data_IF_869610511395
#
_entry.id   IF_869610511395
#
_cell.length_a   1.000
_cell.length_b   1.000
_cell.length_c   1.000
_cell.angle_alpha   90.00
_cell.angle_beta   90.00
_cell.angle_gamma   90.00
#
_symmetry.space_group_name_H-M   'P 1'
#
loop_
_entity.id
_entity.type
_entity.pdbx_description
1 polymer ?
#
# COMPACT_ATOMS: atom_id res chain seq x y z
N UNK A 1 -15.04 -24.30 -30.36
CA UNK A 1 -15.30 -23.33 -29.41
C UNK A 1 -16.95 -22.91 -28.56
N UNK A 2 -16.41 -22.88 -27.75
CA UNK A 2 -17.94 -23.39 -26.47
C UNK A 2 -17.75 -21.91 -26.01
N UNK A 3 -19.21 -20.77 -26.14
CA UNK A 3 -19.42 -20.10 -25.39
C UNK A 3 -19.52 -20.13 -23.58
N UNK A 4 -18.95 -19.86 -22.89
CA UNK A 4 -18.97 -19.77 -21.69
C UNK A 4 -20.27 -18.58 -20.94
N UNK A 5 -21.22 -19.27 -21.22
CA UNK A 5 -22.27 -17.92 -20.76
C UNK A 5 -21.71 -17.64 -18.65
N UNK A 6 -21.23 -16.20 -19.13
CA UNK A 6 -21.38 -15.82 -17.72
C UNK A 6 -22.82 -15.61 -17.18
N UNK A 7 -22.83 -16.51 -16.44
CA UNK A 7 -24.18 -16.69 -15.65
C UNK A 7 -23.88 -15.28 -14.50
N UNK A 8 -24.32 -13.97 -14.63
CA UNK A 8 -24.61 -13.12 -13.64
C UNK A 8 -24.99 -13.66 -12.90
N UNK A 9 -24.82 -13.84 -11.74
CA UNK A 9 -25.15 -14.07 -10.11
C UNK A 9 -26.46 -12.61 -9.88
N UNK A 10 -27.57 -13.13 -9.00
CA UNK A 10 -28.44 -12.19 -8.20
C UNK A 10 -27.51 -11.17 -7.48
N UNK A 11 -26.57 -11.42 -6.67
CA UNK A 11 -25.94 -10.74 -5.83
C UNK A 11 -25.07 -9.38 -6.43
N UNK A 12 -25.36 -10.01 -7.80
CA UNK A 12 -24.26 -9.09 -8.76
C UNK A 12 -25.10 -7.16 -8.89
N UNK A 13 -26.32 -7.79 -8.96
CA UNK A 13 -27.50 -6.50 -8.54
C UNK A 13 -28.08 -5.78 -7.60
N UNK A 14 -27.35 -6.21 -6.09
CA UNK A 14 -28.14 -5.72 -5.17
C UNK A 14 -27.49 -4.71 -4.81
N UNK A 15 -28.21 -3.67 -3.79
CA UNK A 15 -27.67 -2.26 -3.40
C UNK A 15 -26.78 -2.93 -1.88
N UNK A 16 -25.92 -3.23 -1.23
CA UNK A 16 -24.99 -3.42 -0.31
C UNK A 16 -25.73 -2.53 1.49
N UNK A 17 -26.39 -1.29 0.57
CA UNK A 17 -27.34 -1.12 1.81
C UNK A 17 -28.58 -1.60 2.47
N UNK A 18 -29.76 -1.50 1.18
CA UNK A 18 -30.61 -2.02 1.57
C UNK A 18 -31.33 -3.46 0.95
N UNK A 19 -29.78 -4.45 0.51
CA UNK A 19 -30.09 -5.31 -0.13
C UNK A 19 -31.21 -6.13 -1.22
N UNK A 20 -31.65 -4.82 -1.38
CA UNK A 20 -32.75 -5.04 -3.14
C UNK A 20 -31.44 -4.96 -4.07
N UNK A 21 -32.51 -5.24 -4.96
CA UNK A 21 -31.91 -4.52 -6.69
C UNK A 21 -31.92 -2.86 -7.00
N UNK A 22 -31.03 -2.56 -7.43
CA UNK A 22 -30.46 -1.35 -7.76
C UNK A 22 -32.11 -0.56 -7.93
N UNK A 23 -32.33 0.70 -7.31
CA UNK A 23 -33.29 1.33 -7.58
C UNK A 23 -32.57 3.20 -7.87
N UNK A 24 -32.40 3.40 -9.00
CA UNK A 24 -31.69 4.68 -9.19
C UNK A 24 -30.27 4.54 -9.06
N UNK A 25 -29.62 3.20 -9.81
CA UNK A 25 -28.34 3.35 -9.34
C UNK A 25 -27.30 4.68 -8.93
N UNK A 26 -26.10 4.59 -8.71
CA UNK A 26 -25.46 5.64 -8.73
C UNK A 26 -23.84 5.11 -8.07
N UNK A 27 -23.13 5.88 -8.62
CA UNK A 27 -21.72 5.05 -8.59
C UNK A 27 -20.54 7.03 -7.82
N UNK A 28 -20.18 5.86 -6.94
CA UNK A 28 -19.20 6.47 -6.29
C UNK A 28 -17.83 7.07 -6.79
N UNK A 29 -16.73 8.02 -6.43
CA UNK A 29 -15.55 8.08 -6.99
C UNK A 29 -14.87 6.86 -6.87
N UNK A 30 -14.90 6.25 -5.93
CA UNK A 30 -14.26 4.79 -5.63
C UNK A 30 -14.95 3.66 -6.66
N UNK A 31 -15.85 3.95 -7.45
CA UNK A 31 -16.11 3.05 -8.67
C UNK A 31 -17.33 1.88 -7.77
N UNK A 32 -17.54 1.96 -6.55
CA UNK A 32 -18.85 1.45 -5.82
C UNK A 32 -20.01 1.57 -6.36
N UNK A 33 -21.03 1.19 -6.18
CA UNK A 33 -22.29 1.33 -6.96
C UNK A 33 -23.32 1.29 -5.78
N UNK A 34 -24.57 2.26 -5.60
CA UNK A 34 -25.65 2.31 -4.14
C UNK A 34 -26.81 2.46 -4.81
N UNK A 35 -27.91 2.39 -4.45
CA UNK A 35 -29.33 3.07 -4.50
C UNK A 35 -29.09 4.34 -4.49
N UNK A 36 -29.53 5.64 -5.13
CA UNK A 36 -29.06 7.05 -5.01
C UNK A 36 -29.63 7.20 -3.66
N UNK A 37 -30.84 6.71 -3.06
CA UNK A 37 -31.24 7.43 -1.87
C UNK A 37 -31.07 6.34 -0.59
N UNK A 38 -30.12 5.49 -0.64
CA UNK A 38 -29.41 4.63 0.17
C UNK A 38 -28.10 5.42 0.81
N UNK A 39 -27.23 5.65 -0.57
CA UNK A 39 -25.87 6.31 -0.12
C UNK A 39 -26.43 8.05 0.19
N UNK A 40 -26.89 8.69 0.30
CA UNK A 40 -27.82 9.75 0.61
C UNK A 40 -27.80 9.78 1.84
N UNK A 41 -28.68 9.01 2.05
CA UNK A 41 -29.34 8.37 3.89
C UNK A 41 -28.06 8.44 4.55
N UNK A 42 -27.54 7.27 3.66
CA UNK A 42 -26.01 6.87 4.12
C UNK A 42 -24.91 8.51 5.04
N UNK A 43 -24.76 9.13 3.73
CA UNK A 43 -23.91 10.40 4.12
C UNK A 43 -24.73 11.70 4.95
N UNK A 44 -25.72 11.42 5.43
CA UNK A 44 -26.48 12.40 5.90
C UNK A 44 -26.45 12.10 7.34
N UNK A 45 -26.12 10.89 7.79
CA UNK A 45 -25.87 10.35 9.17
C UNK A 45 -24.48 10.56 9.71
N UNK A 46 -23.31 10.40 8.71
CA UNK A 46 -22.47 10.11 9.47
C UNK A 46 -21.60 11.88 9.26
N UNK A 47 -20.65 11.90 9.88
CA UNK A 47 -20.11 12.78 9.97
C UNK A 47 -18.85 12.79 8.86
N UNK A 48 -18.31 11.68 8.32
CA UNK A 48 -17.95 12.00 7.69
C UNK A 48 -18.43 10.98 6.46
N UNK A 49 -18.05 11.65 4.73
CA UNK A 49 -18.00 10.71 3.61
C UNK A 49 -17.35 9.57 3.26
N UNK A 50 -17.75 8.48 3.71
CA UNK A 50 -16.96 6.98 3.90
C UNK A 50 -18.35 6.29 2.65
N UNK A 51 -17.15 5.54 1.61
CA UNK A 51 -17.81 3.96 1.19
C UNK A 51 -18.14 3.26 1.77
N UNK A 52 -19.17 2.74 1.81
CA UNK A 52 -19.44 1.88 2.50
C UNK A 52 -19.02 0.17 2.72
N UNK A 53 -18.59 0.35 1.15
CA UNK A 53 -18.03 -1.04 0.57
C UNK A 53 -16.70 -1.18 1.11
N UNK A 54 -15.61 -0.01 0.58
CA UNK A 54 -14.15 -0.07 0.63
C UNK A 54 -13.87 0.90 1.79
N UNK A 55 -14.63 1.79 2.31
CA UNK A 55 -14.01 2.52 3.42
C UNK A 55 -13.39 3.62 3.29
N UNK A 56 -13.28 3.73 1.62
CA UNK A 56 -12.73 5.21 1.33
C UNK A 56 -13.26 6.37 2.05
N UNK A 57 -12.89 7.43 2.36
CA UNK A 57 -13.15 8.45 2.86
C UNK A 57 -13.05 10.14 1.85
N UNK A 58 -13.77 10.41 1.99
CA UNK A 58 -13.96 11.88 0.79
C UNK A 58 -13.96 13.10 1.75
N UNK A 59 -13.19 13.98 1.61
CA UNK A 59 -12.98 15.44 1.67
C UNK A 59 -14.09 15.90 1.76
N UNK A 60 -14.99 15.81 1.03
CA UNK A 60 -16.21 16.63 0.76
C UNK A 60 -16.84 16.05 -0.46
N UNK A 61 -18.38 15.86 0.25
CA UNK A 61 -19.06 15.21 -0.76
C UNK A 61 -19.46 14.78 -2.08
N UNK A 62 -18.92 14.11 -2.31
CA UNK A 62 -18.81 13.57 -3.67
C UNK A 62 -20.52 13.78 -4.72
N UNK A 63 -19.83 14.10 -6.02
CA UNK A 63 -20.78 14.12 -6.87
C UNK A 63 -21.28 12.28 -7.25
N UNK A 64 -22.28 12.28 -6.68
CA UNK A 64 -22.72 10.93 -7.53
C UNK A 64 -23.21 11.07 -8.96
N UNK A 65 -22.54 10.33 -9.70
CA UNK A 65 -23.19 9.79 -11.01
C UNK A 65 -24.01 8.81 -11.31
N UNK A 66 -25.19 9.07 -12.07
CA UNK A 66 -25.72 7.88 -12.39
C UNK A 66 -24.86 6.74 -13.16
N UNK A 67 -25.13 5.60 -12.54
CA UNK A 67 -24.75 4.40 -13.15
C UNK A 67 -26.12 3.70 -15.02
N UNK A 68 -26.20 4.10 -15.64
CA UNK A 68 -26.98 3.85 -16.68
C UNK A 68 -26.79 2.56 -17.23
N UNK A 69 -25.32 2.06 -17.13
CA UNK A 69 -25.49 0.53 -17.25
C UNK A 69 -26.98 -0.50 -16.14
N UNK A 70 -25.92 -0.07 -15.42
CA UNK A 70 -26.29 -1.03 -14.02
C UNK A 70 -28.16 -0.89 -14.12
N UNK A 71 -28.20 0.64 -14.26
CA UNK A 71 -30.05 0.86 -14.16
C UNK A 71 -30.37 0.10 -15.53
N UNK A 72 -30.21 0.27 -16.39
CA UNK A 72 -30.82 -0.69 -17.65
C UNK A 72 -31.00 -2.03 -17.28
N UNK A 73 -29.67 -2.95 -16.86
CA UNK A 73 -29.48 -4.30 -16.44
C UNK A 73 -30.71 -4.41 -15.17
N UNK A 74 -30.65 -3.82 -14.11
CA UNK A 74 -31.44 -3.75 -12.95
C UNK A 74 -32.92 -3.75 -13.57
N UNK A 75 -33.24 -3.13 -14.63
CA UNK A 75 -34.58 -2.65 -15.00
C UNK A 75 -35.22 -4.10 -15.93
N UNK A 76 -34.19 -5.20 -16.60
CA UNK A 76 -34.11 -6.24 -17.38
C UNK A 76 -34.24 -7.44 -16.36
N UNK A 77 -33.65 -6.85 -15.14
CA UNK A 77 -33.42 -8.12 -14.34
C UNK A 77 -35.18 -8.38 -14.18
N UNK A 78 -35.67 -7.30 -13.07
CA UNK A 78 -36.80 -6.73 -12.92
C UNK A 78 -37.97 -7.49 -13.79
N UNK A 79 -38.24 -7.42 -15.32
CA UNK A 79 -38.72 -8.14 -16.18
C UNK A 79 -38.43 -9.24 -16.25
N UNK A 80 -37.61 -9.55 -15.93
CA UNK A 80 -37.66 -11.05 -16.08
C UNK A 80 -38.35 -11.91 -14.89
N UNK A 81 -37.83 -11.54 -14.10
CA UNK A 81 -39.04 -11.86 -12.37
C UNK A 81 -40.49 -11.66 -12.63
N UNK A 82 -40.90 -10.71 -13.31
CA UNK A 82 -42.19 -10.22 -13.41
C UNK A 82 -42.77 -11.26 -14.23
N UNK A 83 -42.13 -11.74 -15.29
CA UNK A 83 -42.60 -12.73 -16.18
C UNK A 83 -42.53 -14.10 -15.71
N UNK A 84 -42.09 -14.40 -15.48
CA UNK A 84 -42.30 -15.87 -14.22
C UNK A 84 -43.47 -15.71 -13.41
N UNK A 85 -43.91 -14.78 -12.89
CA UNK A 85 -44.63 -14.23 -12.07
C UNK A 85 -46.47 -14.74 -12.67
N UNK A 86 -46.11 -14.47 -14.39
CA UNK A 86 -47.26 -13.80 -15.29
C UNK A 86 -47.91 -15.08 -15.92
N UNK A 87 -47.15 -16.11 -15.54
CA UNK A 87 -47.17 -17.34 -16.52
C UNK A 87 -48.04 -18.17 -15.57
N UNK A 88 -49.02 -18.22 -14.48
CA UNK A 88 -49.54 -18.86 -13.37
C UNK A 88 -50.96 -18.09 -13.40
N UNK A 89 -51.67 -17.58 -14.21
CA UNK A 89 -53.10 -17.30 -13.84
C UNK A 89 -53.94 -17.62 -14.99
N UNK A 90 -53.53 -19.06 -15.64
CA UNK A 90 -55.44 -19.47 -16.17
C UNK A 90 -57.00 -18.79 -15.58
N UNK A 91 -57.47 -18.04 -16.35
CA UNK A 91 -59.01 -17.52 -16.40
C UNK A 91 -59.59 -18.19 -15.68
N UNK A 92 -60.42 -17.10 -14.66
CA UNK A 92 -62.04 -17.88 -14.12
C UNK A 92 -63.02 -16.90 -14.66
N UNK A 93 -63.46 -17.35 -15.67
CA UNK A 93 -64.57 -16.42 -16.29
C UNK A 93 -65.66 -16.36 -15.11
N UNK A 94 -66.20 -15.17 -15.08
CA UNK A 94 -67.30 -14.43 -13.97
C UNK A 94 -68.67 -14.66 -14.96
N UNK A 95 -69.45 -15.42 -14.39
CA UNK A 95 -70.67 -15.34 -15.09
C UNK A 95 -71.45 -15.21 -13.89
N UNK A 96 -72.37 -13.79 -14.50
CA UNK A 96 -73.37 -13.12 -14.09
C UNK A 96 -74.33 -14.10 -13.19
N UNK A 97 -75.11 -13.84 -11.39
CA UNK A 97 -75.96 -14.40 -11.07
C UNK A 97 -76.99 -14.45 -11.91
N UNK A 98 -77.82 -15.48 -12.32
CA UNK A 98 -79.19 -15.53 -12.93
C UNK A 98 -79.99 -16.56 -12.55
N UNK A 99 -80.93 -16.84 -12.20
CA UNK A 99 -81.29 -18.54 -11.56
C UNK A 99 -80.58 -19.61 -10.91
N UNK A 100 -80.68 -19.13 -9.71
CA UNK A 100 -80.87 -20.66 -8.82
C UNK A 100 -82.36 -21.41 -8.84
N UNK A 101 -81.57 -22.93 -9.69
CA UNK A 101 -82.54 -23.81 -9.54
C UNK A 101 -82.69 -24.30 -8.03
N UNK A 102 -83.08 -24.42 -7.64
CA UNK A 102 -83.17 -25.40 -6.20
C UNK A 102 -82.60 -26.51 -5.99
N UNK A 103 -81.06 -26.94 -5.32
CA UNK A 103 -80.45 -27.77 -5.65
C UNK A 103 -80.98 -29.03 -4.69
N UNK A 104 -81.75 -30.24 -5.17
CA UNK A 104 -81.92 -31.80 -4.13
C UNK A 104 -81.32 -31.35 -2.60
N UNK A 105 -81.95 -31.58 -1.09
CA UNK A 105 -81.01 -31.85 -0.29
C UNK A 105 -80.00 -32.43 -0.55
N UNK A 106 -79.72 -33.74 -1.13
CA UNK A 106 -78.49 -34.61 -1.31
C UNK A 106 -77.84 -34.19 -2.50
N UNK A 107 -77.85 -33.11 -3.10
CA UNK A 107 -77.00 -32.60 -4.14
C UNK A 107 -75.73 -31.87 -3.15
N UNK A 108 -76.87 -30.94 -2.16
CA UNK A 108 -76.09 -30.04 -1.05
C UNK A 108 -75.10 -30.82 0.05
N UNK A 109 -75.78 -32.09 0.56
CA UNK A 109 -74.62 -32.95 0.92
C UNK A 109 -73.56 -33.58 0.64
N UNK A 110 -74.15 -33.77 -0.34
CA UNK A 110 -72.89 -34.22 -1.76
C UNK A 110 -71.29 -33.10 -1.79
N UNK A 111 -72.02 -31.94 -2.07
CA UNK A 111 -70.92 -30.55 -1.98
C UNK A 111 -70.47 -30.48 -0.47
N UNK A 112 -71.25 -30.82 0.52
CA UNK A 112 -70.61 -30.30 2.08
C UNK A 112 -69.48 -31.31 1.94
N UNK A 113 -70.02 -32.55 1.76
CA UNK A 113 -69.21 -33.67 2.02
C UNK A 113 -67.46 -33.43 1.20
N UNK A 114 -67.64 -33.26 0.11
CA UNK A 114 -66.56 -32.95 -0.81
C UNK A 114 -65.81 -31.58 -0.21
N UNK A 115 -66.42 -30.91 -0.37
CA UNK A 115 -65.59 -29.32 0.38
C UNK A 115 -65.30 -29.97 1.91
N UNK A 116 -65.45 -30.79 2.83
CA UNK A 116 -65.22 -31.34 4.11
C UNK A 116 -63.62 -32.37 3.84
N UNK A 117 -63.43 -33.17 2.61
CA UNK A 117 -62.52 -33.77 2.23
C UNK A 117 -61.58 -32.59 1.58
N UNK A 118 -61.97 -31.73 1.34
CA UNK A 118 -60.90 -30.77 0.54
C UNK A 118 -60.02 -30.07 1.75
N UNK A 119 -60.89 -29.97 2.93
CA UNK A 119 -60.80 -28.93 4.12
C UNK A 119 -59.42 -30.11 4.85
N UNK A 120 -59.72 -31.01 4.98
CA UNK A 120 -58.78 -32.30 5.56
C UNK A 120 -57.66 -32.13 4.53
N UNK A 121 -57.57 -32.55 3.49
CA UNK A 121 -56.59 -32.78 2.40
C UNK A 121 -55.76 -31.42 2.47
N UNK A 122 -56.30 -30.06 2.78
CA UNK A 122 -55.68 -28.71 3.05
C UNK A 122 -54.78 -28.92 4.41
N UNK A 123 -55.39 -28.82 5.09
CA UNK A 123 -55.08 -29.19 6.53
C UNK A 123 -54.27 -29.98 6.81
N UNK A 124 -54.05 -31.56 6.40
CA UNK A 124 -52.96 -32.37 6.11
C UNK A 124 -51.96 -31.79 5.53
N UNK A 125 -51.87 -30.95 4.22
CA UNK A 125 -50.69 -30.48 3.31
C UNK A 125 -50.51 -29.29 3.89
N UNK A 126 -50.70 -28.67 4.62
CA UNK A 126 -50.58 -27.27 6.01
C UNK A 126 -49.70 -27.81 6.73
N UNK A 127 -50.01 -28.86 7.34
CA UNK A 127 -49.50 -29.91 8.65
C UNK A 127 -47.78 -29.79 8.54
N UNK A 128 -47.76 -31.07 6.77
CA UNK A 128 -47.33 -31.50 6.64
C UNK A 128 -45.75 -30.33 5.73
N UNK A 129 -45.92 -28.94 5.63
CA UNK A 129 -45.55 -28.12 4.98
C UNK A 129 -44.86 -27.45 6.20
N UNK A 130 -45.45 -27.15 7.33
CA UNK A 130 -44.91 -26.75 8.62
C UNK A 130 -44.08 -27.39 9.19
N UNK A 131 -44.03 -29.09 9.00
CA UNK A 131 -43.14 -29.85 9.38
C UNK A 131 -41.91 -29.89 8.61
N UNK A 132 -42.55 -29.41 7.69
CA UNK A 132 -40.98 -29.47 6.67
C UNK A 132 -40.13 -28.00 7.09
N UNK A 133 -40.63 -27.17 7.15
CA UNK A 133 -40.20 -25.85 7.15
C UNK A 133 -39.64 -26.11 8.54
N UNK A 134 -40.18 -26.84 9.69
CA UNK A 134 -38.95 -26.28 10.65
C UNK A 134 -38.00 -27.47 10.54
N UNK A 135 -38.30 -28.77 9.81
CA UNK A 135 -36.95 -29.19 9.31
C UNK A 135 -35.80 -28.27 8.79
N UNK A 136 -36.26 -27.84 8.33
CA UNK A 136 -35.23 -26.88 7.14
C UNK A 136 -34.72 -25.97 8.22
N UNK A 137 -35.52 -25.26 8.94
CA UNK A 137 -34.84 -24.25 9.54
C UNK A 137 -34.13 -25.20 10.62
N UNK A 138 -34.63 -25.66 11.50
CA UNK A 138 -33.40 -26.48 12.29
C UNK A 138 -32.01 -26.90 11.34
N UNK A 139 -31.99 -27.59 10.33
CA UNK A 139 -30.84 -27.88 9.88
C UNK A 139 -29.75 -26.75 9.22
N UNK A 140 -30.76 -25.33 8.88
CA UNK A 140 -29.93 -24.49 8.61
C UNK A 140 -29.60 -23.53 9.98
N UNK A 141 -30.08 -23.50 11.25
CA UNK A 141 -29.39 -23.41 12.51
C UNK A 141 -28.23 -24.44 12.63
N UNK A 142 -28.45 -25.29 12.38
CA UNK A 142 -26.96 -26.32 12.96
C UNK A 142 -26.29 -25.67 11.72
N UNK A 143 -26.43 -25.61 10.46
CA UNK A 143 -24.80 -24.57 9.90
C UNK A 143 -24.40 -23.54 10.53
N UNK A 144 -25.55 -22.52 10.62
CA UNK A 144 -24.63 -21.47 11.39
C UNK A 144 -24.55 -21.62 12.36
N UNK A 145 -24.69 -22.42 13.38
CA UNK A 145 -23.86 -22.73 14.47
C UNK A 145 -22.58 -23.15 14.23
N UNK A 146 -22.40 -24.24 13.47
CA UNK A 146 -21.01 -24.62 13.05
C UNK A 146 -20.23 -23.45 12.35
N UNK A 147 -20.30 -23.02 11.75
CA UNK A 147 -19.64 -21.64 11.29
C UNK A 147 -19.23 -21.30 12.09
N UNK A 148 -19.90 -20.96 13.06
CA UNK A 148 -19.99 -19.77 13.99
C UNK A 148 -18.33 -20.51 15.29
N UNK A 149 -18.65 -21.92 15.32
CA UNK A 149 -18.23 -22.28 16.17
C UNK A 149 -16.55 -22.42 15.56
N UNK A 150 -16.51 -22.90 14.15
CA UNK A 150 -15.18 -22.54 13.08
C UNK A 150 -14.62 -21.03 13.19
N UNK A 151 -15.42 -20.23 12.93
CA UNK A 151 -15.07 -18.74 12.47
C UNK A 151 -14.15 -18.43 14.21
N UNK A 152 -15.20 -18.28 15.51
CA UNK A 152 -14.54 -18.71 16.73
C UNK A 152 -13.37 -19.38 17.34
N UNK A 153 -13.14 -20.22 16.67
CA UNK A 153 -11.68 -21.38 16.88
C UNK A 153 -10.57 -20.60 15.91
N UNK A 154 -11.16 -20.69 14.47
CA UNK A 154 -9.93 -19.56 13.80
C UNK A 154 -9.71 -18.82 14.32
N UNK A 155 -10.42 -17.28 14.93
CA UNK A 155 -10.06 -16.26 15.56
C UNK A 155 -9.04 -16.49 16.79
N UNK A 156 -9.41 -17.83 17.84
CA UNK A 156 -8.60 -17.68 18.78
C UNK A 156 -7.17 -18.63 18.69
N UNK A 157 -7.55 -19.46 17.60
CA UNK A 157 -6.15 -19.68 16.52
C UNK A 157 -5.14 -18.36 16.55
N UNK A 158 -5.72 -17.82 15.69
CA UNK A 158 -4.93 -16.57 15.00
C UNK A 158 -4.49 -15.66 16.45
N UNK A 159 -4.89 -15.09 17.35
CA UNK A 159 -4.94 -14.63 18.51
C UNK A 159 -3.87 -15.18 19.14
N UNK A 160 -3.84 -16.86 19.36
CA UNK A 160 -2.43 -17.25 20.20
C UNK A 160 -1.18 -17.12 18.77
N UNK A 161 -1.29 -17.39 17.74
CA UNK A 161 -0.15 -17.31 17.00
C UNK A 161 0.46 -15.78 17.13
N UNK A 162 -0.40 -14.64 17.10
CA UNK A 162 -0.15 -13.71 17.58
C UNK A 162 0.81 -13.27 18.60
N UNK A 163 0.43 -13.57 19.74
CA UNK A 163 0.82 -13.36 20.86
C UNK A 163 1.85 -14.16 21.27
N UNK A 164 1.51 -16.14 20.50
CA UNK A 164 3.41 -16.31 20.86
C UNK A 164 4.76 -15.16 20.14
N UNK A 165 3.84 -15.02 18.58
CA UNK A 165 5.14 -14.10 17.70
C UNK A 165 5.63 -12.93 18.83
N UNK A 166 4.14 -12.23 19.25
CA UNK A 166 4.74 -11.41 20.04
C UNK A 166 5.54 -11.53 21.67
N UNK A 167 5.75 -12.98 21.85
CA UNK A 167 6.85 -13.13 23.09
C UNK A 167 7.47 -13.18 22.65
N UNK A 168 7.72 -14.03 21.66
CA UNK A 168 9.51 -14.37 20.65
C UNK A 168 9.49 -13.37 20.69
N UNK A 169 9.46 -12.10 19.81
CA UNK A 169 9.81 -10.99 19.65
C UNK A 169 10.41 -10.42 20.94
N UNK A 170 9.64 -10.28 21.97
CA UNK A 170 9.56 -9.23 23.15
C UNK A 170 10.91 -10.49 23.74
N UNK A 171 11.16 -11.64 23.46
CA UNK A 171 12.45 -12.31 24.49
C UNK A 171 13.87 -12.14 23.94
N UNK A 172 13.25 -11.84 22.53
CA UNK A 172 14.26 -11.82 21.63
C UNK A 172 15.27 -10.38 21.92
N UNK A 173 14.21 -9.17 21.94
CA UNK A 173 14.20 -7.58 22.34
C UNK A 173 14.83 -7.82 23.70
N UNK A 174 14.64 -8.69 24.75
CA UNK A 174 15.13 -8.72 26.57
C UNK A 174 16.47 -9.19 26.42
N UNK A 175 16.48 -9.97 25.00
CA UNK A 175 17.73 -10.53 25.27
C UNK A 175 19.35 -9.46 24.60
N UNK A 176 18.84 -8.99 23.54
CA UNK A 176 19.57 -7.89 22.79
C UNK A 176 19.73 -6.42 24.15
N UNK A 177 18.55 -6.10 24.92
CA UNK A 177 18.65 -5.32 25.78
C UNK A 177 19.55 -5.78 26.79
N UNK A 178 19.67 -6.33 27.26
CA UNK A 178 20.61 -7.14 28.18
C UNK A 178 22.10 -7.18 28.11
N UNK A 179 22.42 -7.53 26.50
CA UNK A 179 23.83 -7.47 26.30
C UNK A 179 24.10 -6.33 25.97
N UNK A 180 23.43 -5.15 25.39
CA UNK A 180 23.42 -3.81 25.75
C UNK A 180 23.88 -3.07 26.80
N UNK A 181 22.97 -3.41 27.97
CA UNK A 181 23.30 -3.28 29.61
C UNK A 181 24.90 -3.57 30.25
N UNK A 182 25.03 -4.47 29.43
CA UNK A 182 26.07 -5.33 29.82
C UNK A 182 27.18 -4.69 29.23
N UNK A 183 27.18 -4.69 27.61
CA UNK A 183 27.96 -3.65 27.17
C UNK A 183 28.42 -2.06 27.89
N UNK A 184 27.38 -1.28 28.10
CA UNK A 184 27.47 -0.42 28.82
C UNK A 184 28.03 -0.39 29.92
N UNK A 185 27.90 -0.95 31.17
CA UNK A 185 28.24 -2.21 32.66
C UNK A 185 30.03 -1.57 32.28
N UNK A 186 30.03 -2.37 31.12
CA UNK A 186 31.53 -2.67 30.88
C UNK A 186 32.06 -1.39 30.48
N UNK A 187 31.82 -0.74 29.46
CA UNK A 187 32.03 0.84 29.41
C UNK A 187 32.04 1.61 30.59
N UNK A 188 30.89 1.70 31.38
CA UNK A 188 30.95 2.47 32.80
C UNK A 188 32.80 2.13 33.64
N UNK A 189 32.63 0.99 33.82
CA UNK A 189 33.73 0.12 34.79
C UNK A 189 35.11 0.61 34.11
N UNK A 190 35.23 1.56 32.74
CA UNK A 190 36.92 1.13 32.10
C UNK A 190 36.94 2.71 32.09
N UNK A 191 36.83 3.14 32.83
CA UNK A 191 36.70 4.68 32.68
C UNK A 191 38.60 5.11 32.83
N UNK A 192 39.07 4.65 32.19
CA UNK A 192 40.51 5.43 31.16
C UNK A 192 40.51 6.16 29.95
N UNK A 193 39.89 7.49 29.79
CA UNK A 193 40.00 8.15 28.63
C UNK A 193 40.40 7.71 27.24
N UNK A 194 41.43 6.81 27.56
CA UNK A 194 42.56 6.06 26.04
C UNK A 194 42.00 4.81 25.60
N UNK A 195 41.44 4.42 26.80
CA UNK A 195 40.65 2.61 26.65
C UNK A 195 39.43 2.86 25.85
N UNK A 196 38.36 3.48 26.41
CA UNK A 196 37.05 4.42 26.12
C UNK A 196 37.53 4.62 24.65
N UNK A 197 38.68 5.46 24.21
CA UNK A 197 38.54 5.92 22.67
C UNK A 197 38.95 4.69 22.17
N UNK A 198 39.81 4.08 22.24
CA UNK A 198 40.06 2.33 21.11
C UNK A 198 38.77 1.09 21.45
N UNK A 199 38.09 1.38 22.09
CA UNK A 199 37.12 0.96 22.17
C UNK A 199 35.88 1.61 21.21
N UNK A 200 35.62 2.57 21.49
CA UNK A 200 34.20 2.94 20.55
C UNK A 200 35.31 3.08 19.12
N UNK A 201 36.43 3.28 19.00
CA UNK A 201 36.57 3.18 17.78
C UNK A 201 36.61 1.77 17.25
N UNK A 202 36.89 0.63 17.73
CA UNK A 202 36.72 -0.44 17.38
C UNK A 202 35.14 -0.85 17.13
N UNK A 203 33.86 -0.44 17.67
CA UNK A 203 32.81 -0.65 17.72
C UNK A 203 31.94 0.29 16.65
N UNK A 204 32.79 1.44 16.38
CA UNK A 204 32.11 2.29 15.18
C UNK A 204 32.36 1.58 13.64
N UNK A 205 34.18 1.25 13.85
CA UNK A 205 34.29 0.26 12.96
C UNK A 205 33.75 -0.93 12.36
N UNK A 206 33.15 -1.76 13.37
CA UNK A 206 32.65 -3.06 13.78
C UNK A 206 31.13 -2.70 12.60
N UNK A 207 30.42 -1.84 13.33
CA UNK A 207 29.19 -1.16 12.87
C UNK A 207 29.20 -0.77 11.39
N UNK A 208 30.43 0.18 11.06
CA UNK A 208 30.25 -0.09 9.68
C UNK A 208 30.50 -1.00 8.63
N UNK A 209 31.44 -1.62 9.43
CA UNK A 209 31.71 -3.21 8.68
C UNK A 209 30.40 -4.09 8.16
N UNK A 210 30.01 -3.78 9.21
CA UNK A 210 28.33 -4.61 9.36
C UNK A 210 27.60 -4.11 8.33
N UNK A 211 27.68 -2.84 7.70
CA UNK A 211 26.76 -2.37 6.70
C UNK A 211 27.65 -2.46 5.37
N UNK A 212 28.89 -2.59 5.20
CA UNK A 212 29.77 -2.61 4.10
C UNK A 212 29.36 -4.40 3.57
N UNK A 213 28.93 -5.00 4.61
CA UNK A 213 28.93 -6.26 3.72
C UNK A 213 27.40 -6.73 2.98
N UNK A 214 27.07 -5.39 2.79
CA UNK A 214 26.13 -4.89 1.72
C UNK A 214 26.39 -4.54 0.59
N UNK A 215 27.67 -4.32 0.12
CA UNK A 215 28.48 -3.45 -0.49
C UNK A 215 27.65 -4.16 -2.31
N UNK A 216 27.00 -2.73 -3.12
CA UNK A 216 26.98 -2.84 -4.13
C UNK A 216 27.64 -2.30 -4.94
N UNK A 217 27.48 -2.82 -6.70
CA UNK A 217 28.13 -2.19 -7.84
C UNK A 217 27.49 -1.48 -8.26
N UNK A 218 27.93 0.21 -8.61
CA UNK A 218 26.78 1.09 -8.49
C UNK A 218 27.77 1.63 -10.01
N UNK A 219 26.66 2.37 -11.30
CA UNK A 219 27.57 2.62 -11.87
C UNK A 219 26.64 3.53 -12.47
N UNK A 220 27.36 4.84 -12.75
CA UNK A 220 26.54 6.05 -13.41
C UNK A 220 25.59 5.89 -14.72
N UNK A 221 24.74 6.13 -14.99
CA UNK A 221 23.36 6.33 -15.84
C UNK A 221 23.78 7.51 -16.83
N UNK A 222 24.42 7.35 -17.95
CA UNK A 222 24.55 8.56 -18.98
C UNK A 222 23.37 8.70 -19.25
N UNK A 223 21.93 8.13 -19.89
CA UNK A 223 21.14 9.22 -19.67
C UNK A 223 20.25 9.73 -18.81
N UNK A 224 20.54 9.27 -17.64
CA UNK A 224 19.90 10.06 -16.76
C UNK A 224 20.60 11.46 -16.28
N UNK A 225 21.75 11.69 -16.60
CA UNK A 225 22.85 12.80 -16.49
C UNK A 225 21.89 14.44 -17.33
N UNK A 226 22.41 14.93 -16.62
CA UNK A 226 22.11 16.56 -16.76
C UNK A 226 23.27 16.84 -17.69
N UNK A 227 22.94 17.43 -18.77
CA UNK A 227 24.02 17.92 -20.10
C UNK A 227 25.15 18.35 -19.68
N UNK A 228 25.23 19.01 -18.75
CA UNK A 228 27.04 19.61 -18.27
C UNK A 228 27.70 18.83 -17.39
N UNK A 229 26.78 17.86 -17.26
CA UNK A 229 27.89 16.78 -16.57
C UNK A 229 28.78 15.88 -17.33
N UNK A 230 29.91 15.73 -17.00
CA UNK A 230 31.20 14.89 -17.13
C UNK A 230 30.88 13.42 -16.52
N UNK A 231 30.89 12.47 -17.26
CA UNK A 231 30.84 10.98 -16.73
C UNK A 231 32.05 10.30 -17.08
N UNK A 232 32.79 9.98 -16.55
CA UNK A 232 33.96 8.36 -16.78
C UNK A 232 33.19 7.57 -17.87
N UNK A 233 34.25 7.29 -18.62
CA UNK A 233 33.92 5.73 -19.13
C UNK A 233 33.63 4.83 -18.88
N UNK A 234 33.91 4.13 -17.07
CA UNK A 234 33.43 3.40 -16.68
C UNK A 234 32.41 3.91 -15.33
N UNK A 235 31.57 5.07 -16.31
CA UNK A 235 30.65 5.13 -14.95
C UNK A 235 30.98 5.17 -13.57
N UNK A 236 32.24 5.56 -13.34
CA UNK A 236 32.52 5.38 -11.79
C UNK A 236 32.52 7.05 -11.22
N UNK A 237 32.97 8.39 -12.19
CA UNK A 237 33.31 9.61 -12.21
C UNK A 237 32.25 10.01 -12.29
N UNK A 238 31.81 11.02 -11.87
CA UNK A 238 30.94 12.26 -12.35
C UNK A 238 31.61 14.15 -12.06
N UNK A 239 31.98 14.85 -12.81
CA UNK A 239 32.20 16.26 -12.11
C UNK A 239 31.04 17.17 -13.20
N UNK A 240 30.88 18.65 -13.01
CA UNK A 240 29.84 19.17 -13.65
C UNK A 240 30.67 20.18 -14.47
N UNK A 241 31.05 19.96 -16.09
CA UNK A 241 32.00 20.85 -16.91
C UNK A 241 30.60 22.46 -17.31
N UNK A 242 32.22 22.72 -18.06
CA UNK A 242 31.75 24.17 -18.21
C UNK A 242 30.81 24.51 -19.47
N UNK A 243 30.34 23.21 -20.42
CA UNK A 243 29.68 23.70 -21.84
C UNK A 243 28.56 22.77 -21.71
N UNK A 244 27.78 22.71 -22.26
CA UNK A 244 26.60 21.96 -21.89
C UNK A 244 26.06 20.96 -23.19
N UNK A 245 26.73 19.56 -23.16
CA UNK A 245 26.68 18.76 -24.27
C UNK A 245 25.23 19.05 -24.90
N UNK A 246 25.29 18.69 -25.79
CA UNK A 246 24.17 18.75 -27.36
C UNK A 246 23.56 17.26 -26.84
N UNK A 247 22.62 16.84 -25.66
CA UNK A 247 22.36 15.88 -25.73
C UNK A 247 20.84 15.65 -26.20
N UNK A 248 20.45 14.29 -26.31
CA UNK A 248 18.72 14.10 -27.07
C UNK A 248 18.08 14.65 -25.72
N UNK A 249 17.12 14.91 -25.94
CA UNK A 249 16.00 15.07 -24.70
C UNK A 249 15.28 13.72 -24.35
N UNK A 250 15.01 13.32 -23.20
CA UNK A 250 14.87 11.76 -22.49
C UNK A 250 14.07 12.60 -21.53
N UNK A 251 12.47 11.44 -21.07
CA UNK A 251 11.89 11.35 -19.59
C UNK A 251 13.06 11.26 -18.74
N UNK A 252 14.04 10.69 -19.08
CA UNK A 252 15.07 10.42 -18.34
C UNK A 252 16.28 11.32 -17.40
N UNK A 253 16.23 11.90 -18.48
CA UNK A 253 17.25 12.91 -18.34
C UNK A 253 16.64 13.92 -17.12
N UNK A 254 18.14 14.96 -16.47
CA UNK A 254 18.28 15.78 -15.51
C UNK A 254 18.30 17.42 -16.91
N UNK A 255 17.39 18.14 -16.84
CA UNK A 255 17.82 19.25 -17.58
C UNK A 255 17.97 20.54 -16.66
N UNK A 256 17.77 20.38 -16.14
CA UNK A 256 18.63 21.92 -15.31
C UNK A 256 19.29 21.52 -14.33
N UNK A 257 18.62 20.70 -13.14
CA UNK A 257 20.11 20.49 -11.66
C UNK A 257 20.76 19.66 -12.09
N UNK A 258 22.16 19.74 -11.90
CA UNK A 258 23.11 19.21 -12.23
C UNK A 258 23.31 17.60 -11.56
N UNK A 259 22.14 16.76 -11.83
CA UNK A 259 22.18 15.11 -11.22
C UNK A 259 22.38 14.67 -12.57
N UNK A 260 22.37 13.08 -11.81
CA UNK A 260 22.40 11.84 -12.30
C UNK A 260 22.31 10.86 -11.02
N UNK A 261 21.56 9.54 -11.86
CA UNK A 261 21.19 8.41 -11.14
C UNK A 261 22.29 7.33 -11.62
N UNK A 262 22.48 6.24 -11.06
CA UNK A 262 22.60 5.05 -11.15
C UNK A 262 22.23 4.01 -11.97
N UNK A 263 22.60 3.21 -13.09
CA UNK A 263 21.76 2.25 -13.68
C UNK A 263 21.46 1.58 -12.78
N UNK A 264 22.13 0.91 -11.60
CA UNK A 264 20.80 -0.12 -10.55
C UNK A 264 20.11 0.30 -9.78
N UNK A 265 19.30 -0.10 -9.81
CA UNK A 265 17.93 0.32 -8.63
C UNK A 265 17.87 -1.17 -7.80
N UNK A 266 16.72 -0.84 -6.84
CA UNK A 266 16.62 -1.88 -5.61
C UNK A 266 15.05 -1.34 -5.12
N UNK A 267 14.69 -2.50 -5.12
CA UNK A 267 13.14 -2.62 -4.74
C UNK A 267 13.27 -3.32 -3.36
N UNK A 268 13.93 -3.91 -2.48
CA UNK A 268 14.06 -4.68 -1.61
C UNK A 268 15.53 -4.54 -0.94
N UNK A 269 15.57 -5.46 0.17
CA UNK A 269 16.74 -5.92 0.91
C UNK A 269 17.67 -4.57 1.47
N UNK A 270 19.14 -4.90 1.44
CA UNK A 270 20.04 -4.00 1.78
C UNK A 270 21.20 -4.11 1.19
N UNK A 271 21.73 -2.59 0.99
CA UNK A 271 22.67 -2.26 -0.06
C UNK A 271 23.54 -0.90 0.69
N UNK A 272 24.48 -1.16 -0.02
CA UNK A 272 25.48 -0.30 0.46
C UNK A 272 26.65 0.54 -0.75
N UNK A 273 27.35 1.86 -0.82
CA UNK A 273 27.91 2.40 -1.82
C UNK A 273 28.83 3.47 -1.01
N UNK A 274 30.00 3.39 -1.22
CA UNK A 274 31.09 4.37 -1.04
C UNK A 274 31.13 5.70 -2.43
N UNK A 275 31.51 7.01 -1.69
CA UNK A 275 31.86 7.80 -2.81
C UNK A 275 32.67 8.81 -2.52
N UNK A 276 33.69 8.85 -2.66
CA UNK A 276 34.99 9.72 -2.58
C UNK A 276 34.49 11.41 -2.74
N UNK A 277 34.30 12.50 -2.07
CA UNK A 277 33.96 13.60 -1.73
C UNK A 277 35.23 14.68 -1.51
N UNK A 278 36.37 14.15 -1.84
CA UNK A 278 37.67 15.01 -1.44
C UNK A 278 37.48 16.05 -2.44
N UNK A 279 38.24 17.51 -1.62
CA UNK A 279 38.08 18.68 -2.46
C UNK A 279 36.88 19.29 -3.26
N UNK A 280 35.41 18.77 -2.60
CA UNK A 280 34.47 19.07 -3.16
C UNK A 280 34.02 20.17 -2.35
N UNK A 281 33.56 21.41 -2.69
CA UNK A 281 33.05 22.56 -1.85
C UNK A 281 31.69 22.25 -1.64
N UNK A 282 31.11 21.47 -2.74
CA UNK A 282 29.14 21.77 -3.39
C UNK A 282 28.78 19.89 -3.22
N UNK A 283 27.93 19.56 -3.44
CA UNK A 283 27.35 17.94 -2.99
C UNK A 283 26.11 17.69 -2.72
N UNK A 284 25.80 16.56 -3.80
CA UNK A 284 24.28 16.31 -2.87
C UNK A 284 24.80 14.47 -3.24
N UNK A 285 24.44 13.74 -2.40
CA UNK A 285 24.41 12.52 -2.03
C UNK A 285 23.37 11.68 -1.89
N UNK A 286 22.98 10.58 -1.65
CA UNK A 286 21.93 9.61 -1.71
C UNK A 286 21.34 8.81 -2.34
N UNK A 287 19.86 8.45 -2.28
CA UNK A 287 18.76 7.76 -3.06
C UNK A 287 17.77 8.73 -3.37
N UNK A 288 17.57 8.12 -4.71
CA UNK A 288 16.35 8.93 -5.13
C UNK A 288 15.05 7.89 -5.84
N UNK A 289 13.79 7.89 -5.09
CA UNK A 289 12.66 6.99 -6.05
C UNK A 289 12.68 6.96 -7.15
N UNK A 290 11.87 6.12 -7.93
CA UNK A 290 11.83 5.80 -9.51
C UNK A 290 11.00 6.92 -10.12
N UNK A 291 9.69 7.87 -9.64
CA UNK A 291 8.81 8.48 -10.01
C UNK A 291 9.06 10.17 -9.42
N UNK A 292 10.72 10.22 -9.55
CA UNK A 292 10.99 11.53 -9.29
C UNK A 292 11.13 12.74 -10.49
N UNK A 293 10.48 13.59 -10.43
CA UNK A 293 10.87 14.98 -10.90
C UNK A 293 12.14 14.84 -11.15
N UNK A 294 12.41 15.03 -12.60
CA UNK A 294 13.71 15.45 -13.66
C UNK A 294 13.74 16.81 -14.12
N UNK A 295 12.44 17.43 -14.65
CA UNK A 295 12.62 18.64 -15.16
C UNK A 295 12.30 19.57 -14.03
N UNK A 296 13.20 20.94 -14.88
CA UNK A 296 13.25 22.27 -14.20
C UNK A 296 13.72 21.91 -12.51
N UNK A 297 13.84 22.70 -11.41
CA UNK A 297 14.27 23.57 -10.07
C UNK A 297 13.44 21.89 -9.37
N UNK A 298 14.79 21.33 -8.69
CA UNK A 298 14.12 20.30 -7.75
C UNK A 298 14.39 20.44 -6.67
N UNK A 299 13.23 20.40 -5.55
CA UNK A 299 13.94 20.64 -3.85
C UNK A 299 13.71 19.01 -3.26
N UNK A 300 15.28 18.66 -2.89
CA UNK A 300 15.32 17.52 -2.09
C UNK A 300 14.60 17.50 -0.09
N UNK A 301 13.37 17.02 -0.99
CA UNK A 301 13.36 16.21 0.37
C UNK A 301 12.74 14.69 0.34
N UNK A 302 12.09 13.98 1.01
CA UNK A 302 11.44 12.78 1.24
C UNK A 302 10.06 12.78 0.81
N UNK A 303 9.80 14.32 1.23
CA UNK A 303 8.34 14.00 0.39
C UNK A 303 8.46 14.61 -1.04
N UNK A 304 9.39 14.58 -1.69
CA UNK A 304 9.35 14.35 -3.03
C UNK A 304 10.35 13.38 -3.84
N UNK A 305 10.41 12.38 -2.81
CA UNK A 305 11.44 11.41 -3.07
C UNK A 305 12.89 11.19 -3.23
N UNK A 306 13.62 11.80 -2.28
CA UNK A 306 14.83 11.95 -2.23
C UNK A 306 15.62 12.16 -0.97
N UNK A 307 16.30 10.92 -0.55
CA UNK A 307 16.62 10.92 1.06
C UNK A 307 18.06 11.36 0.89
N UNK A 308 18.22 12.33 0.97
CA UNK A 308 20.11 12.92 0.60
C UNK A 308 20.26 13.81 1.65
N UNK A 309 21.76 13.62 1.90
CA UNK A 309 22.66 14.89 2.05
C UNK A 309 23.40 15.72 1.89
N UNK A 310 23.67 16.50 1.94
CA UNK A 310 24.61 17.61 1.05
C UNK A 310 25.36 18.16 1.60
N UNK A 311 26.63 18.89 1.02
CA UNK A 311 27.46 19.81 1.56
C UNK A 311 27.36 21.15 0.94
N UNK A 312 27.33 22.60 1.44
CA UNK A 312 27.18 24.10 0.79
C UNK A 312 28.47 24.72 1.37
N UNK A 313 29.01 25.60 0.67
CA UNK A 313 29.78 26.34 0.61
C UNK A 313 30.81 25.96 1.70
N UNK A 314 31.46 24.80 1.42
CA UNK A 314 32.72 24.42 1.71
C UNK A 314 32.15 23.41 3.46
N UNK A 315 31.65 23.76 4.09
CA UNK A 315 31.22 23.54 5.33
C UNK A 315 30.32 24.06 6.00
N UNK A 316 29.09 23.77 5.24
CA UNK A 316 27.41 23.68 5.76
C UNK A 316 26.89 22.31 5.50
N UNK A 317 27.29 21.35 6.21
CA UNK A 317 26.15 20.13 6.07
C UNK A 317 25.15 19.92 6.34
N UNK A 318 24.79 19.64 5.49
CA UNK A 318 23.16 19.32 5.73
C UNK A 318 22.32 18.05 5.13
N UNK A 319 21.23 17.36 6.30
CA UNK A 319 20.07 16.07 5.73
C UNK A 319 18.95 17.13 5.10
N UNK A 320 18.87 16.75 3.80
CA UNK A 320 17.25 17.26 3.29
C UNK A 320 16.47 16.67 3.29
N UNK A 321 15.70 16.62 4.69
CA UNK A 321 14.91 16.32 5.46
C UNK A 321 13.35 17.11 5.40
N UNK A 322 13.30 18.27 5.28
CA UNK A 322 11.65 18.59 4.61
C UNK A 322 11.41 19.19 5.89
N UNK A 323 11.63 19.88 7.05
CA UNK A 323 12.99 20.82 6.85
C UNK A 323 14.47 20.14 6.99
N UNK A 324 15.28 20.79 6.52
CA UNK A 324 16.57 20.47 6.10
C UNK A 324 17.21 20.66 7.68
N UNK A 325 18.20 19.54 8.40
CA UNK A 325 18.53 19.34 9.72
C UNK A 325 19.97 19.74 9.23
N UNK A 326 20.98 20.73 9.97
CA UNK A 326 22.43 20.60 10.01
C UNK A 326 22.63 20.19 10.87
N UNK A 327 23.76 19.48 9.82
CA UNK A 327 24.68 18.54 10.40
C UNK A 327 25.85 19.37 10.99
N UNK A 328 26.56 18.70 12.21
CA UNK A 328 27.85 18.95 13.06
C UNK A 328 29.04 17.91 13.15
N UNK A 329 29.51 17.90 11.82
CA UNK A 329 30.63 17.21 11.83
C UNK A 329 32.09 17.73 12.17
N UNK A 330 32.66 16.52 13.39
CA UNK A 330 33.83 16.67 14.37
C UNK A 330 35.03 17.08 12.92
N UNK A 331 35.01 16.49 11.83
CA UNK A 331 36.01 16.39 10.53
C UNK A 331 35.41 16.46 9.25
N UNK A 332 36.19 16.79 8.02
CA UNK A 332 35.68 17.28 6.68
C UNK A 332 35.49 15.30 6.48
N UNK A 333 34.54 15.01 5.78
CA UNK A 333 34.63 13.25 5.49
C UNK A 333 35.73 13.67 3.98
N UNK A 334 36.07 12.44 3.71
CA UNK A 334 37.06 12.57 2.24
C UNK A 334 36.00 11.59 1.51
N UNK A 335 35.36 10.77 2.27
CA UNK A 335 34.56 9.47 1.57
C UNK A 335 33.13 9.34 2.43
N UNK A 336 32.42 9.35 1.77
CA UNK A 336 30.91 8.80 2.10
C UNK A 336 30.09 7.83 1.73
N UNK A 337 29.46 7.20 2.87
CA UNK A 337 29.28 5.77 2.88
C UNK A 337 28.05 6.43 2.62
N UNK A 338 26.66 5.34 1.68
CA UNK A 338 25.68 5.59 1.85
C UNK A 338 24.98 4.13 2.34
N UNK A 339 24.11 3.98 2.87
CA UNK A 339 23.64 2.20 3.36
C UNK A 339 22.02 2.45 3.23
N UNK A 340 21.23 1.70 2.57
CA UNK A 340 20.00 1.41 2.97
C UNK A 340 19.37 0.40 2.84
N UNK A 341 18.45 0.72 4.12
CA UNK A 341 17.45 -0.83 4.43
C UNK A 341 16.19 -0.67 3.72
N UNK A 342 16.17 -1.50 3.26
CA UNK A 342 14.42 -1.25 1.98
C UNK A 342 13.86 -0.99 3.60
N UNK A 343 13.37 -2.59 3.62
CA UNK A 343 12.10 -3.12 4.60
C UNK A 343 12.20 -2.14 5.63
N UNK A 344 13.24 -1.86 6.32
CA UNK A 344 13.08 -1.22 7.60
C UNK A 344 13.01 0.52 7.30
N UNK A 345 13.00 0.60 5.87
CA UNK A 345 12.36 2.33 5.75
C UNK A 345 13.94 3.26 6.13
N UNK A 346 14.89 2.89 5.68
CA UNK A 346 16.15 3.18 6.81
C UNK A 346 17.21 3.80 5.68
N UNK A 347 17.51 5.25 5.56
CA UNK A 347 18.60 5.52 4.73
C UNK A 347 19.82 6.23 5.77
N UNK A 348 20.81 5.39 5.58
CA UNK A 348 22.08 5.96 7.02
C UNK A 348 23.29 6.11 6.18
N UNK A 349 23.57 7.79 6.22
CA UNK A 349 25.33 7.96 5.80
C UNK A 349 25.79 8.32 6.76
N UNK A 350 27.31 7.68 6.56
CA UNK A 350 28.54 7.19 7.33
C UNK A 350 29.63 8.32 6.72
N UNK A 351 30.78 8.77 7.71
CA UNK A 351 31.96 9.06 7.17
C UNK A 351 32.93 7.74 7.55
N UNK A 352 33.21 7.31 6.21
CA UNK A 352 34.17 6.13 6.09
C UNK A 352 35.41 6.56 6.88
N UNK A 353 35.90 7.14 6.66
CA UNK A 353 37.34 7.23 7.07
C UNK A 353 37.32 7.31 8.77
N UNK A 354 36.52 8.43 9.02
CA UNK A 354 36.06 8.19 11.25
C UNK A 354 35.22 6.98 10.82
N UNK A 355 34.50 6.07 11.13
CA UNK A 355 33.68 5.37 10.86
C UNK A 355 32.94 5.90 12.11
N UNK A 356 32.12 6.82 11.37
CA UNK A 356 31.11 7.82 12.25
C UNK A 356 29.90 7.82 11.23
N UNK A 357 28.68 7.40 11.90
CA UNK A 357 27.65 7.63 11.43
C UNK A 357 26.87 9.51 11.45
N UNK A 358 26.59 9.85 10.07
CA UNK A 358 26.65 11.34 9.46
C UNK A 358 25.03 11.67 10.14
N UNK A 359 24.57 10.86 9.53
CA UNK A 359 22.55 11.02 9.52
C UNK A 359 22.02 9.69 9.33
N UNK A 360 20.80 9.52 9.94
CA UNK A 360 20.23 8.37 9.33
C UNK A 360 18.73 9.05 9.36
N UNK A 361 17.94 8.98 7.91
CA UNK A 361 16.73 8.65 7.68
C UNK A 361 15.80 7.88 8.21
N UNK A 362 14.97 7.61 9.13
CA UNK A 362 14.04 6.51 9.93
C UNK A 362 12.63 6.51 9.53
N UNK A 363 12.17 5.42 9.35
CA UNK A 363 10.49 5.34 8.98
C UNK A 363 10.28 6.04 7.91
N UNK A 364 11.25 5.52 6.82
CA UNK A 364 10.77 5.81 4.93
C UNK A 364 10.29 4.78 5.23
N UNK A 365 8.80 5.13 4.32
CA UNK A 365 8.19 4.04 3.46
C UNK A 365 8.33 4.10 2.05
N UNK A 366 9.22 3.32 1.48
CA UNK A 366 9.69 3.14 0.27
C UNK A 366 8.40 1.76 -0.47
N UNK A 367 7.70 2.32 -1.62
CA UNK A 367 7.00 1.72 -2.31
C UNK A 367 7.60 1.82 -3.68
N UNK A 368 8.77 1.97 -4.50
CA UNK A 368 9.31 2.24 -5.59
C UNK A 368 10.50 2.18 -5.14
N UNK A 369 11.20 1.56 -6.49
CA UNK A 369 12.15 1.48 -6.69
C UNK A 369 13.10 2.78 -6.19
N UNK A 370 14.60 2.44 -5.98
CA UNK A 370 15.31 3.70 -5.39
C UNK A 370 16.65 3.09 -6.67
N UNK A 371 17.02 4.35 -6.25
CA UNK A 371 18.04 4.92 -7.51
C UNK A 371 19.08 5.37 -6.49
N UNK A 372 20.46 5.11 -6.12
CA UNK A 372 21.67 5.99 -6.28
C UNK A 372 21.62 7.26 -6.95
N UNK A 373 21.36 8.05 -5.84
CA UNK A 373 21.24 9.62 -6.64
C UNK A 373 22.93 10.51 -6.38
N UNK A 374 23.16 11.11 -7.42
CA UNK A 374 24.14 11.83 -7.22
C UNK A 374 24.40 13.56 -7.72
N UNK A 375 24.82 14.24 -7.19
CA UNK A 375 25.20 15.83 -7.55
C UNK A 375 26.39 16.36 -7.37
N UNK A 376 27.38 16.55 -8.03
CA UNK A 376 28.58 17.44 -8.24
C UNK A 376 28.43 18.35 -7.98
N UNK A 377 27.24 19.36 -7.55
CA UNK A 377 26.79 20.46 -7.97
C UNK A 377 27.50 20.85 -9.23
N UNK A 378 27.35 22.66 -9.16
CA UNK A 378 28.60 23.24 -10.62
C UNK A 378 29.72 23.47 -9.81
N UNK A 379 30.53 23.73 -10.85
CA UNK A 379 31.91 23.85 -11.12
C UNK A 379 32.53 25.13 -10.69
N UNK A 380 31.85 26.28 -10.19
CA UNK A 380 31.63 27.71 -9.50
C UNK A 380 33.03 28.20 -9.47
N UNK A 381 33.17 28.63 -11.25
CA UNK A 381 34.77 28.84 -11.32
C UNK A 381 36.03 28.07 -11.26
N UNK A 382 35.61 26.47 -10.91
CA UNK A 382 37.14 26.24 -11.07
C UNK A 382 37.25 25.37 -9.25
N UNK A 383 36.44 26.04 -8.57
CA UNK A 383 36.26 25.87 -7.21
C UNK A 383 35.40 24.14 -6.24
N UNK A 384 34.69 24.17 -7.61
CA UNK A 384 34.22 22.89 -7.42
C UNK A 384 34.12 21.64 -8.24
N UNK A 385 35.74 21.76 -8.86
CA UNK A 385 36.13 21.06 -9.71
C UNK A 385 35.67 19.56 -9.99
N UNK A 386 36.76 18.92 -8.72
CA UNK A 386 36.87 17.71 -8.23
C UNK A 386 35.81 17.02 -8.54
N UNK A 387 35.66 15.93 -9.30
CA UNK A 387 34.82 14.66 -9.34
C UNK A 387 34.08 14.13 -7.97
N UNK A 388 33.06 14.02 -7.96
CA UNK A 388 32.52 12.76 -7.35
C UNK A 388 32.75 11.44 -7.80
N UNK A 389 33.37 10.49 -6.90
CA UNK A 389 34.18 9.12 -7.38
C UNK A 389 33.16 7.94 -6.84
N UNK A 390 32.82 7.25 -7.35
CA UNK A 390 32.20 5.92 -7.00
C UNK A 390 33.10 4.57 -6.85
N UNK A 391 33.83 4.69 -4.99
CA UNK A 391 34.77 3.61 -5.12
C UNK A 391 34.17 2.50 -4.84
N UNK A 392 35.18 1.52 -4.89
CA UNK A 392 35.09 0.24 -4.54
C UNK A 392 35.09 -0.05 -2.87
N UNK A 393 34.38 -0.96 -2.31
CA UNK A 393 34.34 -0.82 -0.77
C UNK A 393 35.66 -2.23 -0.76
N UNK A 394 36.52 -1.69 -0.11
CA UNK A 394 37.14 -2.99 0.28
C UNK A 394 36.86 -4.08 1.46
N UNK A 395 36.36 -5.26 0.90
CA UNK A 395 36.05 -5.88 1.92
C UNK A 395 37.34 -6.52 2.67
N UNK A 396 37.80 -5.47 3.52
CA UNK A 396 39.32 -5.94 4.19
C UNK A 396 38.60 -7.50 5.16
N UNK A 397 39.12 -8.76 4.77
CA UNK A 397 38.86 -9.72 5.41
C UNK A 397 39.04 -9.71 6.89
#
# INVERSE_FOLDING_TARGET
MSAASCLLTEDQFLCSICLDVFTDPVSTPCGHNFCKICITKHWNVDVLYKCPNCKEVFNTRPKLQVNTFISEMAAQFRQSVQQEASSSSSEHHVSKPGDAVPLKDAQIQQMIQKRRLKIQEMKRSVKLSKKDAAREIAAGVQVFSALKESVERSQAELIDTIKEKQRETEKQAEGFIKELEQEISELEKRSSEETLSKQMKKLLLAELKRVQQYAVDVTLDPDTAQPNLILSGDGKKVNCGYVKKNLPDNPERFDTCANVLAKQHFSSGRFYYEVQVKEKTEWDLGVARETISRKGNIKLSPQNGYWTICLRNNNKYKACAGPSVRLSLKCRPEKVGVFVDYEEGLVSFYDVDAAALIYSFTGCCFTQKLYPYFCPSLNDGGKNSAPLIISPVNQTE
#
